data_IF_347796648605
#
_entry.id   IF_347796648605
#
_cell.length_a   1.000
_cell.length_b   1.000
_cell.length_c   1.000
_cell.angle_alpha   90.00
_cell.angle_beta   90.00
_cell.angle_gamma   90.00
#
_symmetry.space_group_name_H-M   'P 1'
#
loop_
_entity.id
_entity.type
_entity.pdbx_description
1 polymer ?
#
# COMPACT_ATOMS: atom_id res chain seq x y z
N UNK A 1 -23.04 2.26 34.49
CA UNK A 1 -23.28 3.81 35.16
C UNK A 1 -22.70 4.62 34.24
N UNK A 2 -23.65 5.59 34.00
CA UNK A 2 -23.22 6.95 32.87
C UNK A 2 -22.56 6.62 31.99
N UNK A 3 -23.13 7.04 30.54
CA UNK A 3 -22.26 7.52 29.34
C UNK A 3 -22.00 8.83 29.78
N UNK A 4 -20.74 9.35 30.47
CA UNK A 4 -20.30 10.82 30.50
C UNK A 4 -20.44 11.41 29.21
N UNK A 5 -21.01 12.48 29.25
CA UNK A 5 -20.98 13.62 28.02
C UNK A 5 -19.40 14.24 28.35
N UNK A 6 -18.49 14.23 26.70
CA UNK A 6 -17.95 14.62 26.54
C UNK A 6 -18.26 16.46 26.68
N UNK A 7 -17.28 17.66 27.47
CA UNK A 7 -17.48 18.80 27.35
C UNK A 7 -16.24 18.96 26.98
N UNK A 8 -16.59 20.22 25.94
CA UNK A 8 -15.55 21.31 25.20
C UNK A 8 -15.57 22.09 26.16
N UNK A 9 -14.12 22.46 26.59
CA UNK A 9 -13.98 23.94 27.43
C UNK A 9 -13.20 24.64 26.38
N UNK A 10 -13.57 25.60 25.97
CA UNK A 10 -12.48 26.25 24.84
C UNK A 10 -11.13 27.09 25.71
N UNK A 11 -11.44 27.75 27.04
CA UNK A 11 -11.04 28.35 27.32
C UNK A 11 -9.89 27.61 28.57
N UNK A 12 -9.63 26.22 28.01
CA UNK A 12 -9.20 25.28 29.70
C UNK A 12 -7.58 25.21 28.88
N UNK A 13 -6.27 25.73 29.31
CA UNK A 13 -4.92 25.55 28.84
C UNK A 13 -4.85 24.37 29.21
N UNK A 14 -5.51 22.99 29.14
CA UNK A 14 -4.59 21.81 30.09
C UNK A 14 -5.98 20.63 29.54
N UNK A 15 -6.13 19.76 29.56
CA UNK A 15 -6.40 18.56 28.85
C UNK A 15 -6.86 17.37 30.35
N UNK A 16 -8.55 17.74 30.26
CA UNK A 16 -8.44 17.22 31.57
C UNK A 16 -8.67 15.55 31.74
N UNK A 17 -8.31 15.63 30.52
CA UNK A 17 -8.18 13.67 30.51
C UNK A 17 -6.68 13.32 30.51
N UNK A 18 -6.70 12.93 32.02
CA UNK A 18 -5.14 13.01 32.57
C UNK A 18 -4.70 11.76 31.46
N UNK A 19 -3.34 12.23 30.96
CA UNK A 19 -2.55 11.48 29.88
C UNK A 19 -2.59 9.89 30.34
N UNK A 20 -2.66 9.46 31.38
CA UNK A 20 -2.34 8.63 32.14
C UNK A 20 -3.93 7.96 31.78
N UNK A 21 -4.92 8.35 31.84
CA UNK A 21 -5.96 7.25 31.74
C UNK A 21 -6.60 7.36 29.72
N UNK A 22 -5.73 8.43 29.19
CA UNK A 22 -5.48 8.22 27.98
C UNK A 22 -4.81 7.14 27.41
N UNK A 23 -3.59 7.11 28.21
CA UNK A 23 -2.71 6.06 27.41
C UNK A 23 -3.13 4.84 27.66
N UNK A 24 -4.20 4.36 28.91
CA UNK A 24 -4.64 3.32 29.77
C UNK A 24 -5.62 3.03 29.01
N UNK A 25 -6.75 3.85 28.57
CA UNK A 25 -7.75 3.05 27.69
C UNK A 25 -6.75 2.94 26.13
N UNK A 26 -6.51 3.26 25.78
CA UNK A 26 -5.57 3.31 24.45
C UNK A 26 -6.33 4.28 23.68
N UNK A 27 -6.61 5.66 24.27
CA UNK A 27 -7.35 6.76 23.09
C UNK A 27 -6.17 7.51 22.47
N UNK A 28 -6.68 8.05 21.36
CA UNK A 28 -5.61 8.60 20.65
C UNK A 28 -6.72 9.69 20.14
N UNK A 29 -6.33 11.20 20.41
CA UNK A 29 -6.87 12.07 19.78
C UNK A 29 -6.51 13.34 19.05
N UNK A 30 -6.84 12.83 17.83
CA UNK A 30 -6.39 13.67 16.59
C UNK A 30 -7.73 15.34 16.37
N UNK A 31 -6.94 16.06 16.45
CA UNK A 31 -7.57 17.01 15.70
C UNK A 31 -7.59 17.52 14.35
N UNK A 32 -8.63 16.93 13.62
CA UNK A 32 -8.67 17.41 12.21
C UNK A 32 -9.72 18.17 11.81
N UNK A 33 -9.23 19.42 10.77
CA UNK A 33 -9.90 19.98 10.43
C UNK A 33 -11.27 20.98 11.13
N UNK A 34 -10.79 20.86 12.94
CA UNK A 34 -11.76 21.76 13.54
C UNK A 34 -13.03 20.68 14.39
N UNK A 35 -12.61 19.36 13.58
CA UNK A 35 -13.05 18.23 14.57
C UNK A 35 -12.10 17.51 15.58
N UNK A 36 -12.85 16.63 16.06
CA UNK A 36 -12.23 15.68 17.27
C UNK A 36 -12.71 14.12 17.01
N UNK A 37 -11.47 13.63 16.06
CA UNK A 37 -11.41 12.47 15.95
C UNK A 37 -10.65 11.61 16.89
N UNK A 38 -11.83 10.45 18.10
CA UNK A 38 -11.13 9.97 19.05
C UNK A 38 -10.58 8.76 18.36
N UNK A 39 -9.61 7.98 18.19
CA UNK A 39 -9.32 6.68 17.97
C UNK A 39 -8.76 5.68 18.77
N UNK A 40 -9.66 4.38 19.19
CA UNK A 40 -9.40 3.72 20.09
C UNK A 40 -7.83 3.11 19.54
N UNK A 41 -6.65 3.87 20.22
CA UNK A 41 -5.36 2.65 19.91
C UNK A 41 -5.71 1.27 20.59
N UNK A 42 -5.89 0.21 20.00
CA UNK A 42 -5.77 -1.23 20.54
C UNK A 42 -4.37 -1.78 20.92
N UNK A 43 -3.26 -1.43 20.82
CA UNK A 43 -1.79 -1.29 21.00
C UNK A 43 -1.70 -0.49 22.52
N UNK A 44 -1.78 -1.69 23.42
CA UNK A 44 -1.45 -1.31 24.51
C UNK A 44 -0.06 -1.09 25.53
N UNK A 45 0.33 -0.16 26.14
CA UNK A 45 1.58 -0.47 26.25
C UNK A 45 2.40 -1.58 26.84
N UNK A 46 1.83 -2.55 27.74
CA UNK A 46 2.11 -3.62 28.04
C UNK A 46 2.31 -4.50 26.44
N UNK A 47 1.37 -4.33 25.44
CA UNK A 47 2.07 -4.95 24.51
C UNK A 47 3.31 -4.27 23.85
N UNK A 48 3.21 -3.27 23.16
CA UNK A 48 4.68 -2.59 22.82
C UNK A 48 6.36 -2.97 23.87
N UNK A 49 5.80 -3.26 24.94
CA UNK A 49 7.27 -3.39 25.71
C UNK A 49 7.12 -4.78 25.67
N UNK A 50 6.75 -5.75 24.69
CA UNK A 50 6.82 -7.47 23.77
C UNK A 50 7.48 -6.86 22.71
N UNK A 51 6.93 -6.08 21.91
CA UNK A 51 7.20 -5.54 20.47
C UNK A 51 9.22 -5.23 20.88
N UNK A 52 9.52 -5.56 20.13
CA UNK A 52 11.27 -4.87 19.53
C UNK A 52 10.77 -3.40 19.10
N UNK A 53 11.63 -2.70 19.79
CA UNK A 53 11.28 -1.49 19.43
C UNK A 53 11.80 -0.64 17.99
N UNK A 54 12.68 -1.44 17.28
CA UNK A 54 13.22 -1.48 16.10
C UNK A 54 12.61 -1.64 14.58
N UNK A 55 11.50 -2.54 15.04
CA UNK A 55 10.18 -2.75 13.99
C UNK A 55 9.74 -1.71 13.68
N UNK A 56 9.83 -0.52 14.66
CA UNK A 56 8.92 0.78 13.91
C UNK A 56 9.56 1.69 13.01
N UNK A 57 9.30 1.59 11.69
CA UNK A 57 9.82 3.07 11.30
C UNK A 57 9.92 4.75 11.47
N UNK A 58 10.64 4.86 11.91
CA UNK A 58 11.54 6.39 11.83
C UNK A 58 12.20 6.77 10.79
N UNK A 59 12.03 8.16 10.25
CA UNK A 59 12.84 8.80 9.29
C UNK A 59 14.38 8.09 9.20
N UNK A 60 14.79 8.05 10.09
CA UNK A 60 16.05 7.29 10.76
C UNK A 60 16.56 5.83 10.41
N UNK A 61 15.22 4.99 10.42
CA UNK A 61 15.09 3.78 10.64
C UNK A 61 15.32 3.63 8.77
N UNK A 62 16.12 2.47 8.42
CA UNK A 62 16.14 1.81 6.85
C UNK A 62 16.09 0.35 7.54
N UNK A 63 15.24 -0.28 6.60
CA UNK A 63 15.09 -1.98 6.86
C UNK A 63 16.25 -2.31 5.87
N UNK A 64 17.17 -3.48 6.27
CA UNK A 64 18.01 -4.21 5.49
C UNK A 64 17.68 -5.73 5.74
N UNK A 65 17.34 -6.67 4.49
CA UNK A 65 16.84 -7.84 4.81
C UNK A 65 18.27 -8.75 4.43
N UNK A 66 18.73 -9.90 5.20
CA UNK A 66 19.57 -10.16 4.65
C UNK A 66 19.27 -11.68 3.93
N UNK A 67 19.21 -11.19 2.76
CA UNK A 67 19.41 -11.91 1.75
C UNK A 67 19.65 -11.55 -0.03
N UNK A 68 20.33 -12.58 -0.83
CA UNK A 68 20.89 -12.60 -1.57
C UNK A 68 21.08 -11.20 -2.47
N UNK A 69 21.34 -10.58 -2.83
CA UNK A 69 21.15 -9.12 -3.84
C UNK A 69 20.24 -9.61 -5.08
N UNK A 70 19.46 -8.93 -5.40
CA UNK A 70 18.66 -9.31 -6.58
C UNK A 70 19.22 -8.91 -7.75
N UNK A 71 19.18 -9.35 -9.25
CA UNK A 71 19.40 -9.25 -10.40
C UNK A 71 18.22 -8.98 -11.17
N UNK A 72 18.78 -8.51 -12.09
CA UNK A 72 16.99 -7.20 -13.29
C UNK A 72 17.72 -7.80 -14.21
N UNK A 73 16.64 -8.05 -15.22
CA UNK A 73 17.41 -8.58 -16.77
C UNK A 73 17.00 -7.29 -17.51
N UNK A 74 17.73 -7.10 -18.92
CA UNK A 74 16.92 -5.91 -19.28
C UNK A 74 17.42 -6.56 -20.53
N UNK A 75 16.59 -6.19 -21.67
CA UNK A 75 16.64 -6.44 -23.33
C UNK A 75 17.63 -5.72 -23.38
N UNK A 76 18.92 -5.71 -24.73
CA UNK A 76 19.88 -5.69 -25.14
C UNK A 76 20.66 -4.76 -24.22
N UNK A 77 20.97 -5.10 -22.83
CA UNK A 77 21.71 -4.41 -21.71
C UNK A 77 23.30 -3.35 -22.31
N UNK A 78 23.77 -3.99 -23.57
CA UNK A 78 25.29 -3.36 -24.41
C UNK A 78 24.48 -1.96 -24.63
N UNK A 79 23.18 -1.26 -24.70
CA UNK A 79 22.62 -0.55 -25.57
C UNK A 79 22.03 0.60 -24.47
N UNK A 80 22.77 1.65 -23.60
CA UNK A 80 22.27 2.23 -22.69
C UNK A 80 21.19 3.43 -22.85
N UNK A 81 20.48 3.38 -21.20
CA UNK A 81 19.21 4.04 -21.81
C UNK A 81 19.52 5.17 -21.22
N UNK A 82 19.56 6.75 -21.96
CA UNK A 82 19.97 7.74 -21.63
C UNK A 82 18.41 8.80 -22.01
N UNK A 83 17.97 8.93 -20.82
CA UNK A 83 17.02 9.99 -20.95
C UNK A 83 17.70 11.67 -20.55
N UNK A 84 17.38 12.67 -21.25
CA UNK A 84 17.53 13.56 -20.63
C UNK A 84 17.13 14.40 -19.42
N UNK A 85 17.83 14.61 -18.38
CA UNK A 85 17.08 15.02 -17.19
C UNK A 85 15.96 16.32 -17.49
N UNK A 86 15.04 16.11 -16.77
CA UNK A 86 13.47 17.24 -16.94
C UNK A 86 14.59 18.67 -16.00
N UNK A 87 14.18 19.97 -16.71
CA UNK A 87 14.29 21.13 -15.69
C UNK A 87 13.64 20.65 -14.15
N UNK A 88 14.64 20.66 -13.49
CA UNK A 88 13.68 20.91 -11.58
C UNK A 88 13.79 22.03 -11.65
N UNK A 89 12.50 22.43 -10.60
CA UNK A 89 12.56 23.98 -10.59
C UNK A 89 13.59 23.98 -9.01
N UNK A 90 13.89 25.74 -8.68
CA UNK A 90 15.00 25.75 -7.82
C UNK A 90 13.74 25.17 -6.10
N UNK A 91 12.69 25.29 -5.91
CA UNK A 91 11.90 24.90 -4.92
C UNK A 91 11.99 23.10 -5.05
N UNK A 92 11.72 22.93 -6.00
CA UNK A 92 12.01 21.20 -6.39
C UNK A 92 13.14 20.80 -5.69
N UNK A 93 14.62 21.37 -5.90
CA UNK A 93 15.96 20.83 -5.72
C UNK A 93 16.08 21.18 -3.75
N UNK A 94 15.57 22.16 -3.76
CA UNK A 94 15.92 22.79 -2.74
C UNK A 94 14.99 21.83 -1.65
N UNK A 95 13.97 21.36 -2.11
CA UNK A 95 12.91 20.42 -1.52
C UNK A 95 13.53 19.23 -1.13
N UNK A 96 14.15 18.15 -2.52
CA UNK A 96 15.09 17.07 -2.50
C UNK A 96 15.94 17.07 -1.60
N UNK A 97 17.11 17.91 -1.65
CA UNK A 97 18.37 17.63 -1.11
C UNK A 97 18.39 16.97 0.79
N UNK A 98 17.55 17.45 1.08
CA UNK A 98 17.58 16.74 2.68
C UNK A 98 17.39 15.28 2.57
N UNK A 99 16.28 14.72 1.41
CA UNK A 99 15.94 13.41 1.30
C UNK A 99 16.89 12.80 0.20
N UNK A 100 17.58 13.48 -0.39
CA UNK A 100 19.07 13.04 -1.53
C UNK A 100 20.14 12.63 -0.35
N UNK A 101 20.53 13.65 0.63
CA UNK A 101 21.34 13.41 1.58
C UNK A 101 21.20 12.53 2.29
N UNK A 102 19.54 12.31 3.31
CA UNK A 102 19.24 10.81 4.22
C UNK A 102 19.50 9.81 3.13
N UNK A 103 19.11 9.57 1.97
CA UNK A 103 19.19 8.30 1.32
C UNK A 103 20.63 7.73 0.94
N UNK A 104 22.01 8.69 0.68
CA UNK A 104 22.99 8.72 0.86
C UNK A 104 23.50 8.50 2.24
N UNK A 105 23.37 8.95 3.24
CA UNK A 105 24.14 8.52 4.62
C UNK A 105 23.52 7.00 4.89
N UNK A 106 22.89 6.95 4.46
CA UNK A 106 21.91 5.49 4.55
C UNK A 106 22.56 4.68 3.64
N UNK A 107 23.27 4.91 3.16
CA UNK A 107 23.92 3.76 1.78
C UNK A 107 22.65 3.51 1.11
N UNK A 108 21.60 4.22 0.70
CA UNK A 108 20.68 3.69 -0.20
C UNK A 108 21.03 4.48 -1.74
N UNK A 109 21.42 5.36 -1.84
CA UNK A 109 21.75 5.50 -2.89
C UNK A 109 23.77 5.44 -2.75
N UNK A 110 24.07 5.75 -4.18
CA UNK A 110 25.91 6.02 -4.26
C UNK A 110 26.36 6.22 -5.08
N UNK A 111 27.02 7.31 -5.29
CA UNK A 111 27.97 8.18 -6.03
C UNK A 111 28.48 6.70 -7.59
N UNK A 112 28.04 7.09 -8.74
CA UNK A 112 28.33 6.54 -9.91
C UNK A 112 29.27 7.25 -11.38
N UNK A 113 29.39 6.40 -11.98
CA UNK A 113 29.53 6.75 -13.18
C UNK A 113 28.96 5.86 -14.18
N UNK A 114 27.74 5.83 -14.22
CA UNK A 114 26.70 4.73 -15.32
C UNK A 114 27.08 5.56 -16.58
N UNK A 115 26.69 4.29 -17.48
CA UNK A 115 26.47 4.67 -18.96
C UNK A 115 24.95 4.85 -19.41
N UNK A 116 24.00 4.22 -18.07
CA UNK A 116 22.50 4.64 -18.27
C UNK A 116 22.37 6.14 -17.43
N UNK A 117 21.23 6.47 -17.72
CA UNK A 117 20.76 7.99 -17.00
C UNK A 117 19.30 8.17 -17.51
N UNK A 118 18.21 8.19 -16.03
CA UNK A 118 16.98 8.36 -15.83
C UNK A 118 16.75 9.65 -15.17
N UNK A 119 15.45 10.53 -15.48
CA UNK A 119 15.14 11.72 -14.95
C UNK A 119 14.64 11.52 -13.76
N UNK A 120 14.79 11.85 -12.63
CA UNK A 120 13.51 12.06 -11.40
C UNK A 120 13.11 13.25 -11.17
N UNK A 121 11.86 13.43 -10.52
CA UNK A 121 10.93 14.14 -10.05
C UNK A 121 10.49 14.32 -9.25
N UNK A 122 10.90 16.12 -8.16
CA UNK A 122 10.06 16.29 -7.20
C UNK A 122 8.79 16.34 -7.18
N UNK A 123 8.26 15.46 -6.38
CA UNK A 123 6.58 15.10 -5.82
C UNK A 123 6.32 15.93 -4.31
N UNK A 124 5.51 17.20 -4.43
CA UNK A 124 5.31 17.51 -3.38
C UNK A 124 4.11 16.78 -1.93
N UNK A 125 4.34 16.65 -1.21
CA UNK A 125 3.39 15.88 -0.50
C UNK A 125 2.29 16.73 0.05
N UNK A 126 1.22 16.29 0.75
CA UNK A 126 0.08 17.23 1.28
C UNK A 126 0.32 17.67 2.90
N UNK A 127 1.79 17.05 3.41
CA UNK A 127 2.32 17.57 4.16
C UNK A 127 3.40 18.67 3.94
N UNK A 128 3.61 19.16 2.69
CA UNK A 128 4.35 20.05 2.33
C UNK A 128 5.68 19.78 1.90
N UNK A 129 6.20 18.70 2.25
CA UNK A 129 7.56 17.79 2.67
C UNK A 129 7.73 16.94 0.43
N UNK A 130 9.25 16.90 0.41
CA UNK A 130 8.88 16.66 -0.92
C UNK A 130 9.42 14.70 -0.93
N UNK A 131 8.73 14.24 -2.31
CA UNK A 131 9.40 12.77 -2.68
C UNK A 131 10.34 12.71 -3.99
N UNK A 132 10.98 12.00 -3.79
CA UNK A 132 11.86 11.33 -4.81
C UNK A 132 11.07 10.48 -5.50
N UNK A 133 10.51 11.11 -7.13
CA UNK A 133 10.24 9.84 -7.94
C UNK A 133 11.20 9.73 -9.41
N UNK A 134 11.77 8.18 -8.89
CA UNK A 134 12.27 7.97 -10.07
C UNK A 134 11.52 7.53 -11.09
N UNK A 135 12.04 8.38 -12.65
CA UNK A 135 10.82 7.79 -13.87
C UNK A 135 11.98 6.80 -14.42
N UNK A 136 11.30 5.38 -14.16
CA UNK A 136 12.14 3.91 -14.70
C UNK A 136 11.12 3.73 -15.85
N UNK A 137 10.43 4.80 -16.26
CA UNK A 137 9.70 3.79 -17.61
C UNK A 137 10.51 3.36 -18.81
N UNK A 138 11.17 3.99 -18.94
CA UNK A 138 12.01 3.30 -19.80
C UNK A 138 12.92 2.21 -19.79
N UNK A 139 13.31 1.85 -18.28
CA UNK A 139 13.97 1.43 -17.71
C UNK A 139 13.03 -0.31 -17.70
N UNK A 140 11.63 -0.23 -17.92
CA UNK A 140 10.14 -0.78 -17.23
C UNK A 140 10.16 -1.59 -18.86
N UNK A 141 10.30 -0.36 -19.76
CA UNK A 141 10.16 -1.22 -21.22
C UNK A 141 10.79 -2.52 -21.60
N UNK A 142 12.22 -2.32 -21.31
CA UNK A 142 13.02 -3.26 -21.38
C UNK A 142 13.47 -4.20 -20.94
N UNK A 143 12.55 -4.17 -19.47
CA UNK A 143 12.74 -4.85 -18.87
C UNK A 143 12.02 -6.07 -18.70
N UNK A 144 13.06 -7.48 -18.81
CA UNK A 144 12.23 -8.61 -18.94
C UNK A 144 11.58 -9.03 -17.51
N UNK A 145 10.16 -9.40 -17.48
CA UNK A 145 9.55 -9.18 -16.40
C UNK A 145 9.36 -11.06 -15.93
N UNK A 146 9.42 -11.22 -14.90
CA UNK A 146 8.87 -12.84 -14.61
C UNK A 146 7.69 -12.65 -14.35
N UNK A 147 7.30 -14.09 -14.23
CA UNK A 147 6.01 -14.55 -14.15
C UNK A 147 5.76 -13.99 -12.58
N UNK A 148 4.47 -13.39 -12.36
CA UNK A 148 3.82 -12.99 -10.82
C UNK A 148 3.59 -14.03 -10.88
N UNK A 149 4.37 -14.04 -9.15
CA UNK A 149 3.06 -15.14 -8.23
C UNK A 149 2.45 -14.63 -7.22
N UNK A 150 2.34 -13.57 -7.77
CA UNK A 150 1.37 -12.80 -6.76
C UNK A 150 -0.54 -13.27 -6.57
N UNK A 151 -0.80 -14.11 -5.62
CA UNK A 151 -2.12 -14.70 -5.84
C UNK A 151 -3.09 -13.44 -5.77
N UNK A 152 -4.03 -13.91 -6.37
CA UNK A 152 -5.25 -12.80 -6.66
C UNK A 152 -5.74 -12.47 -5.10
N UNK A 153 -6.10 -10.91 -4.63
CA UNK A 153 -6.40 -10.59 -3.54
C UNK A 153 -8.01 -11.08 -3.44
N UNK A 154 -8.63 -11.58 -4.53
CA UNK A 154 -9.89 -12.11 -4.08
C UNK A 154 -10.06 -13.16 -3.66
N UNK A 155 -9.07 -14.24 -3.91
CA UNK A 155 -8.64 -15.50 -3.85
C UNK A 155 -8.09 -15.67 -2.35
N UNK A 156 -7.40 -14.88 -2.10
CA UNK A 156 -6.21 -14.24 -0.69
C UNK A 156 -7.44 -14.67 0.47
N UNK A 157 -8.50 -14.06 -0.16
CA UNK A 157 -9.61 -13.44 1.37
C UNK A 157 -10.48 -14.76 1.43
N UNK A 158 -10.69 -15.57 0.50
CA UNK A 158 -11.18 -17.01 0.37
C UNK A 158 -10.38 -17.79 1.56
N UNK A 159 -9.47 -17.49 1.71
CA UNK A 159 -8.80 -18.32 2.92
C UNK A 159 -9.25 -18.32 4.16
N UNK A 160 -9.51 -17.22 4.59
CA UNK A 160 -10.51 -16.79 5.98
C UNK A 160 -11.81 -17.47 5.89
N UNK A 161 -11.59 -18.05 7.16
CA UNK A 161 -13.08 -18.75 7.37
C UNK A 161 -13.82 -17.48 8.49
N UNK A 162 -15.40 -17.79 8.08
CA UNK A 162 -15.95 -17.05 8.63
C UNK A 162 -16.06 -17.01 10.06
N UNK A 163 -15.50 -17.86 10.77
CA UNK A 163 -15.23 -17.83 12.59
C UNK A 163 -14.27 -16.85 12.80
N UNK A 164 -13.47 -16.31 11.92
CA UNK A 164 -12.74 -15.04 12.34
C UNK A 164 -13.58 -13.76 12.63
N UNK A 165 -13.28 -13.36 14.13
CA UNK A 165 -13.65 -12.11 14.38
C UNK A 165 -12.67 -11.14 14.55
N UNK A 166 -11.38 -11.43 14.96
CA UNK A 166 -10.63 -10.55 15.53
C UNK A 166 -9.12 -10.84 13.84
N UNK A 167 -8.42 -9.56 13.76
CA UNK A 167 -8.41 -9.06 12.92
C UNK A 167 -6.68 -8.44 13.07
N UNK A 168 -5.41 -8.25 12.53
CA UNK A 168 -4.42 -7.43 12.60
C UNK A 168 -3.84 -7.42 11.69
N UNK A 169 -4.01 -6.51 10.94
CA UNK A 169 -3.35 -5.26 9.32
C UNK A 169 -1.94 -4.56 9.75
N UNK A 170 -1.12 -5.24 9.10
CA UNK A 170 0.64 -4.55 9.26
C UNK A 170 0.77 -4.11 8.16
N UNK A 171 1.62 -2.53 7.90
CA UNK A 171 1.82 -2.05 6.86
C UNK A 171 3.31 -2.02 7.40
N UNK A 172 4.05 -2.70 6.18
CA UNK A 172 5.34 -2.84 5.86
C UNK A 172 5.87 -1.62 4.96
N UNK A 173 6.62 -0.64 6.17
CA UNK A 173 7.23 0.75 5.21
C UNK A 173 8.46 0.39 4.64
N UNK A 174 8.61 1.37 3.32
CA UNK A 174 9.71 1.25 2.31
C UNK A 174 10.65 0.30 2.26
N UNK A 175 9.84 -1.23 2.16
CA UNK A 175 10.12 -2.67 2.26
C UNK A 175 11.07 -2.31 0.87
N UNK A 176 10.47 -1.93 -0.39
CA UNK A 176 11.31 -2.43 -1.04
C UNK A 176 13.31 -2.10 -1.01
N UNK A 177 13.69 -0.53 0.16
CA UNK A 177 14.53 -0.12 0.08
C UNK A 177 15.20 -1.12 0.93
N UNK A 178 14.40 -2.16 1.63
CA UNK A 178 15.38 -3.24 2.58
C UNK A 178 15.93 -4.86 1.90
N UNK A 179 15.15 -5.03 0.33
CA UNK A 179 15.94 -5.68 -0.48
C UNK A 179 17.43 -4.99 -1.38
N UNK A 180 18.57 -5.68 -1.20
CA UNK A 180 19.78 -5.43 -1.81
C UNK A 180 19.50 -5.97 -3.30
N UNK A 181 20.22 -4.96 -3.86
CA UNK A 181 20.63 -4.99 -5.44
C UNK A 181 21.77 -5.39 -5.71
N UNK A 182 21.52 -6.23 -6.91
CA UNK A 182 23.01 -6.60 -7.55
C UNK A 182 23.79 -5.57 -7.98
N UNK A 183 25.06 -5.80 -7.93
CA UNK A 183 26.23 -4.35 -8.36
C UNK A 183 26.12 -4.21 -10.00
N UNK A 184 26.18 -5.45 -10.56
CA UNK A 184 26.07 -5.01 -11.90
C UNK A 184 24.93 -4.50 -12.46
N UNK A 185 23.44 -4.69 -11.69
CA UNK A 185 22.40 -3.96 -11.80
C UNK A 185 21.91 -2.69 -11.17
N UNK A 186 23.12 -2.38 -10.87
CA UNK A 186 22.84 -0.55 -10.32
C UNK A 186 22.82 0.58 -11.15
N UNK A 187 23.48 -0.10 -12.15
CA UNK A 187 23.76 1.07 -13.08
C UNK A 187 22.48 1.30 -13.87
N UNK A 188 21.25 0.88 -14.44
CA UNK A 188 19.99 0.48 -15.02
C UNK A 188 19.45 1.70 -13.68
N UNK A 189 19.84 1.73 -12.84
CA UNK A 189 18.51 2.95 -11.81
C UNK A 189 19.72 4.42 -11.64
N UNK A 190 20.71 4.49 -12.32
CA UNK A 190 21.55 5.57 -12.21
C UNK A 190 20.80 6.94 -13.15
N UNK A 191 20.72 8.29 -11.93
CA UNK A 191 20.02 9.49 -12.50
C UNK A 191 21.38 10.42 -12.04
N UNK A 192 21.41 11.90 -12.81
CA UNK A 192 21.66 12.37 -12.30
C UNK A 192 21.15 13.68 -11.36
N UNK A 193 21.96 14.17 -10.48
CA UNK A 193 21.32 15.41 -9.46
C UNK A 193 22.06 16.16 -9.32
N UNK A 194 21.77 17.39 -9.37
CA UNK A 194 22.64 18.92 -9.15
C UNK A 194 22.07 19.39 -7.62
N UNK A 195 23.36 19.58 -6.93
CA UNK A 195 22.93 20.23 -5.53
C UNK A 195 23.04 21.53 -5.56
N UNK A 196 21.69 22.18 -5.22
CA UNK A 196 21.22 23.10 -5.06
C UNK A 196 21.88 24.51 -4.49
N UNK A 197 23.11 23.89 -3.90
CA UNK A 197 23.86 25.21 -2.97
C UNK A 197 25.06 25.39 -3.87
N UNK A 198 25.43 24.20 -3.60
CA UNK A 198 26.51 23.82 -4.05
C UNK A 198 27.25 24.10 -5.79
N UNK A 199 25.99 23.70 -6.67
CA UNK A 199 26.18 23.60 -7.95
C UNK A 199 26.34 22.15 -8.55
N UNK A 200 27.28 21.60 -8.09
CA UNK A 200 27.55 20.48 -8.08
C UNK A 200 27.01 19.66 -8.77
N UNK A 201 27.51 18.98 -9.85
CA UNK A 201 27.15 18.04 -10.70
C UNK A 201 27.54 16.58 -9.95
N UNK A 202 26.44 15.50 -9.61
CA UNK A 202 26.67 14.14 -9.84
C UNK A 202 25.79 13.13 -10.11
N UNK A 203 26.76 11.62 -10.90
CA UNK A 203 25.38 10.83 -11.25
C UNK A 203 25.51 9.97 -9.49
N UNK A 204 23.83 9.59 -9.13
CA UNK A 204 24.04 8.34 -8.15
C UNK A 204 23.09 7.38 -9.01
N UNK A 205 23.38 6.57 -8.18
CA UNK A 205 22.45 5.17 -8.66
C UNK A 205 21.82 4.39 -7.20
N UNK A 206 20.95 3.74 -7.23
CA UNK A 206 20.66 2.84 -5.72
C UNK A 206 21.10 1.46 -5.84
N UNK A 207 21.24 1.24 -4.39
CA UNK A 207 22.28 -0.14 -4.67
C UNK A 207 21.09 -0.89 -3.31
N UNK A 208 19.98 -0.61 -3.65
CA UNK A 208 18.65 -1.30 -3.17
C UNK A 208 17.76 -1.67 -4.61
N UNK A 209 16.34 -2.31 -4.25
CA UNK A 209 15.04 -2.28 -5.18
C UNK A 209 14.31 -0.96 -5.10
N UNK A 210 14.42 0.10 -6.04
CA UNK A 210 14.16 1.66 -6.71
C UNK A 210 12.77 1.58 -6.24
N UNK A 211 11.86 2.69 -5.51
CA UNK A 211 10.67 2.58 -6.49
C UNK A 211 9.86 2.96 -7.49
N UNK A 212 9.34 2.61 -8.13
CA UNK A 212 8.80 3.11 -9.42
C UNK A 212 9.42 1.31 -10.52
N UNK A 213 10.39 0.71 -10.37
CA UNK A 213 10.44 -0.26 -10.99
C UNK A 213 9.40 -1.42 -11.13
N UNK A 214 9.01 -1.88 -11.96
CA UNK A 214 7.61 -2.79 -12.67
C UNK A 214 8.31 -4.02 -12.16
N UNK A 215 9.10 -4.58 -11.42
CA UNK A 215 9.27 -6.05 -10.94
C UNK A 215 9.33 -5.67 -9.39
N UNK A 216 9.70 -4.66 -8.73
CA UNK A 216 9.70 -4.86 -7.16
C UNK A 216 8.43 -4.90 -6.64
N UNK A 217 7.63 -4.64 -6.75
CA UNK A 217 6.73 -6.15 -6.13
C UNK A 217 6.96 -7.06 -6.33
N UNK A 218 7.08 -8.15 -7.22
CA UNK A 218 7.10 -9.07 -7.01
C UNK A 218 8.43 -10.12 -6.90
N UNK A 219 9.65 -9.35 -6.93
CA UNK A 219 10.70 -9.46 -6.29
C UNK A 219 10.36 -9.66 -4.65
N UNK A 220 9.93 -8.32 -4.32
CA UNK A 220 9.86 -8.27 -2.62
C UNK A 220 8.90 -9.18 -2.07
N UNK A 221 7.78 -9.51 -2.99
CA UNK A 221 6.55 -10.32 -2.70
C UNK A 221 7.53 -11.56 -2.09
N UNK A 222 8.51 -12.19 -2.96
CA UNK A 222 8.65 -13.37 -3.47
C UNK A 222 9.38 -13.74 -1.98
N UNK A 223 10.45 -12.11 -2.22
CA UNK A 223 11.40 -12.58 -0.96
C UNK A 223 10.57 -12.28 0.43
N UNK A 224 9.33 -11.97 0.47
CA UNK A 224 8.75 -12.35 1.73
C UNK A 224 8.30 -13.06 2.08
N UNK A 225 7.26 -13.79 1.22
CA UNK A 225 7.14 -14.96 1.04
C UNK A 225 8.09 -16.21 1.54
N UNK A 226 9.52 -15.99 1.23
CA UNK A 226 10.95 -17.14 1.33
C UNK A 226 10.64 -17.17 2.78
N UNK A 227 10.93 -15.47 3.44
CA UNK A 227 11.02 -15.26 5.02
C UNK A 227 9.78 -16.27 5.52
N UNK A 228 8.79 -15.49 5.18
CA UNK A 228 7.20 -16.36 6.04
C UNK A 228 7.44 -17.52 5.74
N UNK A 229 8.26 -18.25 4.95
CA UNK A 229 7.98 -19.93 5.12
C UNK A 229 8.88 -20.34 6.74
N UNK A 230 9.87 -19.59 7.05
CA UNK A 230 10.46 -19.80 8.28
C UNK A 230 9.82 -19.22 9.62
N UNK A 231 8.29 -18.72 9.42
CA UNK A 231 7.24 -18.48 10.15
C UNK A 231 5.88 -19.63 9.77
N UNK A 232 6.18 -19.85 11.85
CA UNK A 232 5.06 -20.96 11.85
C UNK A 232 3.93 -20.02 12.62
N UNK A 233 2.82 -19.98 11.81
CA UNK A 233 1.63 -19.73 12.56
C UNK A 233 1.18 -20.59 13.62
N UNK A 234 0.56 -19.25 14.73
CA UNK A 234 0.42 -20.50 15.98
C UNK A 234 -1.07 -21.25 15.57
N UNK A 235 -2.00 -22.08 16.10
CA UNK A 235 -3.49 -22.88 16.16
C UNK A 235 -4.14 -21.34 15.99
N UNK A 236 -5.24 -21.73 15.35
CA UNK A 236 -6.57 -20.77 15.36
C UNK A 236 -6.39 -19.29 14.55
N UNK A 237 -5.56 -19.19 14.44
CA UNK A 237 -4.58 -17.89 13.70
C UNK A 237 -4.54 -18.40 12.38
N UNK A 238 -4.57 -17.57 11.20
CA UNK A 238 -4.22 -17.27 9.85
C UNK A 238 -3.79 -16.53 9.31
N UNK A 239 -2.27 -16.35 8.84
CA UNK A 239 -1.70 -15.09 8.44
C UNK A 239 -1.78 -15.04 6.99
N UNK A 240 -1.89 -14.01 6.09
CA UNK A 240 -1.79 -13.81 4.82
C UNK A 240 -1.49 -12.93 4.63
N UNK A 241 -0.31 -12.91 3.38
CA UNK A 241 0.18 -11.84 2.91
C UNK A 241 -0.35 -11.55 1.63
N UNK A 242 -0.33 -9.95 1.67
CA UNK A 242 -0.22 -9.45 -0.47
C UNK A 242 0.47 -8.20 -0.38
N UNK A 243 1.92 -8.75 -1.18
CA UNK A 243 3.22 -7.72 -1.23
C UNK A 243 3.51 -7.64 0.35
N UNK A 244 3.43 -6.34 0.21
CA UNK A 244 3.82 -5.16 1.43
C UNK A 244 2.71 -5.11 2.76
N UNK A 245 1.59 -5.92 2.86
CA UNK A 245 0.35 -5.84 3.14
C UNK A 245 0.30 -7.44 4.10
N UNK A 246 0.45 -7.14 5.05
CA UNK A 246 -0.26 -8.55 6.03
C UNK A 246 -1.15 -8.28 6.56
N UNK A 247 -1.91 -9.16 7.09
CA UNK A 247 -2.87 -9.60 7.45
C UNK A 247 -3.05 -10.87 8.28
N UNK A 248 -3.29 -10.83 9.68
CA UNK A 248 -3.30 -12.07 11.02
C UNK A 248 -5.00 -11.83 11.27
N UNK A 249 -5.81 -12.86 11.06
CA UNK A 249 -7.14 -13.12 11.62
C UNK A 249 -7.09 -14.57 12.15
N UNK A 250 -8.02 -14.27 13.78
CA UNK A 250 -8.15 -15.19 14.55
C UNK A 250 -9.81 -15.38 15.18
N UNK A 251 -10.38 -16.19 15.77
CA UNK A 251 -11.89 -16.09 16.73
C UNK A 251 -11.55 -15.34 18.21
N UNK A 252 -9.94 -15.45 18.75
CA UNK A 252 -10.01 -15.29 20.07
C UNK A 252 -8.67 -14.04 20.13
N UNK A 253 -9.67 -12.81 20.81
CA UNK A 253 -8.34 -11.62 20.70
C UNK A 253 -7.07 -12.02 21.32
N UNK A 254 -6.96 -12.64 22.10
CA UNK A 254 -5.51 -12.97 22.90
C UNK A 254 -4.57 -13.85 22.01
N UNK A 255 -5.01 -14.39 21.08
CA UNK A 255 -4.28 -15.44 20.28
C UNK A 255 -3.50 -14.46 18.91
N UNK A 256 -4.87 -13.54 18.40
CA UNK A 256 -4.73 -12.72 17.49
C UNK A 256 -3.59 -11.48 17.71
N UNK A 257 -3.65 -11.15 19.60
CA UNK A 257 -2.73 -10.44 20.03
C UNK A 257 -1.52 -10.82 20.29
N UNK A 258 -0.73 -11.96 20.77
CA UNK A 258 -0.23 -12.74 20.89
C UNK A 258 0.92 -13.10 19.53
N UNK A 259 -0.12 -13.53 18.10
CA UNK A 259 0.72 -14.00 17.17
C UNK A 259 0.80 -12.46 16.53
N UNK A 260 0.53 -11.70 16.23
CA UNK A 260 0.68 -10.32 15.89
C UNK A 260 1.82 -9.58 16.79
N UNK A 261 2.48 -9.53 18.11
CA UNK A 261 3.13 -9.40 18.50
C UNK A 261 4.26 -10.33 18.35
N UNK A 262 3.93 -11.71 18.10
CA UNK A 262 5.49 -12.68 17.34
C UNK A 262 6.12 -12.42 16.19
N UNK A 263 4.66 -11.78 14.84
CA UNK A 263 5.12 -11.18 13.63
C UNK A 263 5.84 -10.15 13.87
N UNK A 264 5.88 -8.85 14.68
CA UNK A 264 6.64 -7.82 14.43
C UNK A 264 7.88 -8.11 15.13
N UNK A 265 8.16 -9.03 16.32
CA UNK A 265 9.27 -9.34 16.47
C UNK A 265 10.13 -10.48 15.42
N UNK A 266 9.23 -11.36 14.93
CA UNK A 266 9.67 -11.46 13.49
C UNK A 266 10.60 -10.68 12.50
N UNK A 267 9.95 -9.96 12.10
CA UNK A 267 9.93 -8.95 10.98
C UNK A 267 11.12 -7.85 11.65
N UNK A 268 10.72 -7.57 12.73
CA UNK A 268 11.91 -6.56 13.20
C UNK A 268 13.55 -7.57 12.95
N UNK A 269 13.43 -9.05 13.52
CA UNK A 269 14.68 -10.05 13.33
C UNK A 269 14.98 -9.87 11.52
N UNK A 270 14.33 -9.86 11.17
CA UNK A 270 14.38 -10.09 9.62
C UNK A 270 15.14 -8.61 9.01
N UNK A 271 14.35 -7.40 9.77
CA UNK A 271 15.24 -6.03 9.29
C UNK A 271 14.13 -5.32 8.98
N UNK A 272 12.97 -6.08 8.32
CA UNK A 272 12.46 -5.10 8.31
C UNK A 272 11.62 -4.17 9.05
N UNK A 273 10.69 -3.02 8.57
CA UNK A 273 10.00 -1.92 9.23
C UNK A 273 8.73 -2.05 8.74
N UNK A 274 7.63 -1.39 9.90
CA UNK A 274 6.63 -1.45 10.12
C UNK A 274 5.93 -0.08 10.17
N UNK A 275 4.85 0.43 9.37
CA UNK A 275 4.17 1.87 10.05
C UNK A 275 3.15 1.91 10.88
N UNK A 276 4.07 1.88 12.19
CA UNK A 276 2.97 2.14 13.26
C UNK A 276 1.72 3.13 13.39
N UNK A 277 1.50 3.98 12.69
CA UNK A 277 0.44 4.74 11.62
C UNK A 277 -0.48 4.17 11.35
N UNK A 278 0.00 3.05 10.81
CA UNK A 278 -1.01 2.32 9.99
C UNK A 278 -1.42 1.03 10.45
N UNK A 279 -0.81 0.96 11.76
CA UNK A 279 -0.58 -0.17 12.28
C UNK A 279 -2.58 -0.41 12.90
N UNK A 280 -3.23 -1.66 12.43
CA UNK A 280 -4.52 -1.70 12.64
C UNK A 280 -3.99 -2.64 13.39
N UNK A 281 -4.49 -3.04 14.98
CA UNK A 281 -3.80 -4.10 16.16
C UNK A 281 -5.02 -4.42 16.52
N UNK A 282 -5.22 -5.77 16.63
CA UNK A 282 -6.28 -6.79 17.18
C UNK A 282 -7.68 -5.93 17.03
N UNK A 283 -8.59 -5.31 16.16
CA UNK A 283 -9.58 -5.10 15.58
C UNK A 283 -10.88 -5.81 15.33
N UNK A 284 -12.21 -6.02 15.56
CA UNK A 284 -12.79 -6.16 14.84
C UNK A 284 -13.59 -6.34 13.38
N UNK A 285 -12.92 -4.74 13.15
CA UNK A 285 -12.96 -4.39 11.99
C UNK A 285 -12.05 -3.44 11.12
N UNK A 286 -11.48 -4.44 9.95
CA UNK A 286 -10.06 -3.72 9.67
C UNK A 286 -10.26 -3.54 8.25
N UNK A 287 -9.85 -2.32 7.88
CA UNK A 287 -9.35 -2.38 6.29
C UNK A 287 -8.04 -3.09 5.57
N UNK A 288 -8.52 -3.76 5.09
CA UNK A 288 -7.02 -4.48 4.18
C UNK A 288 -7.50 -4.81 2.62
N UNK A 289 -6.52 -4.73 1.51
CA UNK A 289 -6.85 -4.58 -0.17
C UNK A 289 -8.07 -4.17 0.01
N UNK A 290 -8.54 -2.93 0.11
CA UNK A 290 -9.46 -2.21 -0.03
C UNK A 290 -10.90 -2.57 0.38
N UNK A 291 -10.63 -3.72 1.03
CA UNK A 291 -11.86 -4.12 1.89
C UNK A 291 -12.28 -4.05 3.05
N UNK A 292 -13.16 -3.55 3.58
CA UNK A 292 -13.57 -3.85 5.24
C UNK A 292 -13.78 -5.15 5.89
N UNK A 293 -13.16 -5.72 6.45
CA UNK A 293 -13.29 -7.23 7.13
C UNK A 293 -13.99 -6.69 8.72
N UNK A 294 -15.00 -7.65 9.15
CA UNK A 294 -15.20 -7.70 9.84
C UNK A 294 -16.40 -9.30 10.32
N UNK A 295 -16.09 -9.70 11.44
CA UNK A 295 -16.99 -10.58 11.79
C UNK A 295 -17.46 -11.65 10.75
N UNK A 296 -16.22 -12.01 10.04
CA UNK A 296 -16.17 -13.20 9.05
C UNK A 296 -16.76 -12.42 7.50
N UNK A 297 -17.20 -11.05 7.40
CA UNK A 297 -17.59 -10.61 6.55
C UNK A 297 -16.99 -9.43 5.34
N UNK A 298 -17.23 -9.75 4.41
CA UNK A 298 -16.07 -8.91 3.07
C UNK A 298 -17.06 -7.50 2.99
N UNK A 299 -16.96 -6.20 3.02
CA UNK A 299 -17.50 -5.22 2.47
C UNK A 299 -16.65 -4.33 1.56
N UNK A 300 -17.02 -3.57 0.53
CA UNK A 300 -16.32 -2.35 -0.53
C UNK A 300 -16.35 -1.61 0.49
N UNK A 301 -14.73 -0.68 0.23
CA UNK A 301 -14.41 0.68 0.65
C UNK A 301 -15.41 1.43 0.42
N UNK A 302 -16.13 2.48 1.08
CA UNK A 302 -17.27 3.04 1.21
C UNK A 302 -16.30 4.78 0.26
N UNK A 303 -15.54 4.60 0.21
CA UNK A 303 -14.56 5.66 -0.33
C UNK A 303 -14.09 5.90 -1.79
N UNK A 304 -14.07 4.08 -2.17
CA UNK A 304 -14.20 3.52 -3.33
C UNK A 304 -15.06 3.62 -4.03
N UNK A 305 -16.13 3.67 -3.66
CA UNK A 305 -18.08 3.52 -4.10
C UNK A 305 -17.68 4.94 -4.20
N UNK A 306 -17.69 5.84 -3.56
CA UNK A 306 -17.52 7.49 -3.92
C UNK A 306 -16.82 7.65 -4.89
N UNK A 307 -15.59 7.44 -5.02
CA UNK A 307 -14.67 8.13 -5.95
C UNK A 307 -15.16 7.40 -7.35
N UNK A 308 -15.77 6.02 -7.61
CA UNK A 308 -16.36 5.33 -8.70
C UNK A 308 -17.74 6.29 -8.46
N UNK A 309 -18.81 6.67 -8.23
CA UNK A 309 -19.54 7.61 -8.73
C UNK A 309 -19.33 9.23 -8.60
N UNK A 310 -18.28 9.51 -8.43
CA UNK A 310 -17.66 11.00 -8.91
C UNK A 310 -17.45 10.93 -10.32
N UNK A 311 -16.66 10.01 -11.03
CA UNK A 311 -16.22 9.75 -12.17
C UNK A 311 -17.12 10.43 -13.34
N UNK A 312 -17.05 10.87 -14.21
CA UNK A 312 -17.71 11.45 -15.18
C UNK A 312 -17.84 10.82 -16.23
N UNK A 313 -18.66 10.61 -17.09
CA UNK A 313 -19.31 9.76 -18.25
C UNK A 313 -18.45 9.97 -19.31
N UNK A 314 -17.26 8.85 -19.43
CA UNK A 314 -16.39 8.47 -20.26
C UNK A 314 -16.51 9.05 -21.94
N UNK A 315 -15.42 9.80 -22.35
CA UNK A 315 -15.48 10.87 -23.69
C UNK A 315 -14.08 9.91 -24.33
N UNK A 316 -13.82 8.79 -23.94
CA UNK A 316 -12.47 8.19 -24.70
C UNK A 316 -12.65 6.55 -24.12
N UNK A 317 -12.07 6.08 -25.64
CA UNK A 317 -11.36 4.44 -24.83
C UNK A 317 -10.57 4.64 -23.49
N UNK A 318 -9.52 5.17 -23.29
CA UNK A 318 -8.75 5.28 -22.69
C UNK A 318 -9.67 5.20 -21.33
N UNK A 319 -10.56 6.14 -20.86
CA UNK A 319 -11.55 6.59 -19.72
C UNK A 319 -12.42 5.36 -19.49
N UNK A 320 -12.94 4.63 -20.63
CA UNK A 320 -14.07 3.58 -20.15
C UNK A 320 -12.92 2.33 -20.02
N UNK A 321 -11.62 2.24 -20.74
CA UNK A 321 -10.86 1.15 -19.69
C UNK A 321 -10.84 1.29 -18.56
N UNK A 322 -10.62 2.62 -17.96
CA UNK A 322 -10.50 2.91 -17.01
C UNK A 322 -11.35 2.91 -15.85
N UNK A 323 -12.65 2.70 -16.25
CA UNK A 323 -13.59 2.66 -15.31
C UNK A 323 -14.01 1.01 -15.29
N UNK A 324 -13.87 0.44 -16.57
CA UNK A 324 -14.02 -0.99 -16.71
C UNK A 324 -12.87 -1.72 -15.81
N UNK A 325 -12.05 -1.17 -15.00
CA UNK A 325 -11.12 -1.78 -14.51
C UNK A 325 -11.46 -1.74 -13.17
N UNK A 326 -11.95 0.01 -12.92
CA UNK A 326 -12.23 0.18 -11.39
C UNK A 326 -13.34 -1.00 -11.09
N UNK A 327 -14.61 -0.87 -12.26
CA UNK A 327 -15.63 -1.26 -12.07
C UNK A 327 -15.58 -2.75 -11.69
N UNK A 328 -14.49 -3.59 -12.67
CA UNK A 328 -14.14 -4.75 -12.44
C UNK A 328 -13.37 -5.60 -10.96
N UNK A 329 -13.22 -4.42 -10.23
CA UNK A 329 -12.15 -4.65 -8.88
C UNK A 329 -13.96 -4.57 -8.01
N UNK A 330 -14.96 -4.45 -8.26
CA UNK A 330 -16.03 -4.40 -7.60
C UNK A 330 -17.25 -5.77 -8.14
N UNK A 331 -16.94 -6.30 -9.18
CA UNK A 331 -17.85 -7.36 -9.97
C UNK A 331 -18.27 -8.92 -9.04
N UNK A 332 -17.76 -8.69 -7.74
CA UNK A 332 -18.50 -9.64 -7.09
C UNK A 332 -19.55 -9.33 -6.29
N UNK A 333 -19.84 -8.01 -6.18
CA UNK A 333 -20.64 -7.20 -5.58
C UNK A 333 -21.92 -7.19 -6.70
N UNK A 334 -21.50 -6.94 -7.91
CA UNK A 334 -22.50 -6.68 -8.67
C UNK A 334 -23.10 -7.77 -9.22
N UNK A 335 -24.34 -7.98 -9.24
CA UNK A 335 -25.35 -9.49 -10.12
C UNK A 335 -24.89 -9.28 -11.09
N UNK A 336 -25.07 -9.95 -11.83
CA UNK A 336 -24.94 -10.28 -13.82
C UNK A 336 -23.74 -9.10 -13.71
N UNK A 337 -22.74 -8.97 -13.30
CA UNK A 337 -21.78 -7.85 -13.82
C UNK A 337 -21.45 -8.35 -15.37
N UNK A 338 -21.24 -8.96 -15.71
CA UNK A 338 -20.67 -8.72 -17.23
C UNK A 338 -21.84 -8.68 -18.57
N UNK A 339 -23.10 -8.50 -17.81
CA UNK A 339 -24.30 -8.23 -18.82
C UNK A 339 -24.52 -6.60 -18.50
N UNK A 340 -24.45 -6.53 -17.48
CA UNK A 340 -24.63 -4.87 -17.48
C UNK A 340 -22.97 -3.92 -17.49
N UNK A 341 -21.94 -4.41 -17.98
CA UNK A 341 -21.05 -3.51 -18.29
C UNK A 341 -20.95 -4.06 -19.74
N UNK A 342 -21.51 -4.79 -20.65
CA UNK A 342 -21.55 -5.17 -22.07
C UNK A 342 -21.74 -3.81 -22.80
N UNK A 343 -22.13 -2.86 -22.67
CA UNK A 343 -22.26 -1.30 -23.64
C UNK A 343 -21.10 -1.03 -23.25
N UNK A 344 -20.07 -0.88 -21.96
CA UNK A 344 -19.14 -0.05 -21.90
C UNK A 344 -17.69 -0.74 -22.79
N UNK A 345 -18.07 -2.62 -23.66
CA UNK A 345 -17.27 -3.15 -23.99
C UNK A 345 -17.45 -2.99 -25.27
N UNK A 346 -18.60 -2.77 -26.24
CA UNK A 346 -19.23 -2.26 -27.34
C UNK A 346 -18.92 -0.94 -27.38
N UNK A 347 -18.35 -0.26 -26.99
CA UNK A 347 -18.19 1.08 -27.17
C UNK A 347 -16.70 1.08 -27.45
N UNK A 348 -16.20 0.23 -26.80
CA UNK A 348 -14.56 -0.33 -26.95
C UNK A 348 -14.12 -0.49 -28.40
N UNK A 349 -15.08 -2.03 -28.97
CA UNK A 349 -15.06 -2.18 -29.98
C UNK A 349 -15.08 -2.00 -31.31
N UNK A 350 -16.02 -0.85 -31.42
CA UNK A 350 -16.63 0.46 -32.15
C UNK A 350 -15.32 1.22 -32.59
N UNK A 351 -15.05 1.15 -33.98
CA UNK A 351 -13.98 1.99 -34.62
C UNK A 351 -14.64 3.80 -34.29
N UNK A 352 -13.22 4.34 -34.24
CA UNK A 352 -13.78 5.86 -34.17
C UNK A 352 -13.67 6.70 -32.76
N UNK A 353 -14.01 7.74 -33.00
CA UNK A 353 -14.46 8.70 -31.41
C UNK A 353 -15.34 7.59 -30.46
N UNK A 354 -16.04 7.72 -29.04
CA UNK A 354 -16.82 7.43 -28.28
C UNK A 354 -18.03 8.17 -28.28
N UNK A 355 -19.13 7.38 -28.91
CA UNK A 355 -20.44 8.54 -29.17
C UNK A 355 -21.00 7.80 -27.44
N UNK A 356 -20.94 8.52 -26.69
CA UNK A 356 -21.75 8.20 -25.47
C UNK A 356 -23.24 9.04 -25.85
N UNK A 357 -24.45 8.07 -25.27
CA UNK A 357 -25.86 9.09 -25.32
C UNK A 357 -26.74 8.74 -23.74
N UNK A 358 -27.64 8.89 -23.75
CA UNK A 358 -28.62 8.80 -22.96
C UNK A 358 -28.66 7.06 -22.32
N UNK A 359 -28.95 6.21 -23.56
CA UNK A 359 -29.03 4.78 -23.03
C UNK A 359 -27.48 4.44 -22.22
N UNK A 360 -26.81 4.81 -22.52
CA UNK A 360 -25.54 4.20 -21.95
C UNK A 360 -25.02 5.00 -20.36
N UNK A 361 -26.06 6.64 -20.42
CA UNK A 361 -26.27 7.17 -18.82
C UNK A 361 -27.03 6.10 -18.12
N UNK A 362 -28.20 5.82 -18.63
CA UNK A 362 -29.13 4.54 -18.00
C UNK A 362 -28.49 3.91 -17.50
N UNK A 363 -27.47 2.99 -18.13
CA UNK A 363 -26.99 1.91 -17.49
C UNK A 363 -25.74 2.08 -16.82
N UNK A 364 -25.36 3.27 -16.96
CA UNK A 364 -23.88 3.70 -16.03
C UNK A 364 -24.75 4.29 -14.39
N UNK A 365 -26.00 4.78 -14.41
CA UNK A 365 -26.47 5.10 -13.23
C UNK A 365 -27.08 4.02 -12.66
N UNK A 366 -27.27 2.78 -13.19
CA UNK A 366 -27.86 1.39 -12.75
C UNK A 366 -26.57 0.71 -12.15
N UNK A 367 -25.65 0.50 -12.50
CA UNK A 367 -24.27 0.37 -12.48
C UNK A 367 -23.98 0.97 -10.64
N UNK A 368 -24.00 1.97 -11.09
CA UNK A 368 -23.65 3.04 -10.04
C UNK A 368 -24.87 2.83 -8.43
N UNK A 369 -26.03 2.36 -9.15
CA UNK A 369 -27.04 1.91 -7.78
C UNK A 369 -26.94 1.14 -7.05
N UNK A 370 -26.11 -0.07 -8.28
CA UNK A 370 -25.92 -1.89 -7.52
C UNK A 370 -24.72 -1.51 -6.85
N UNK A 371 -23.93 -0.27 -6.87
CA UNK A 371 -22.41 -0.54 -6.10
C UNK A 371 -23.00 0.16 -5.02
N UNK A 372 -23.86 1.16 -4.56
CA UNK A 372 -24.08 1.83 -3.74
C UNK A 372 -25.30 0.81 -2.80
N UNK A 373 -25.98 0.29 -3.51
CA UNK A 373 -26.56 -0.86 -2.58
C UNK A 373 -25.78 -2.41 -2.55
N UNK A 374 -24.22 -2.54 -2.49
CA UNK A 374 -23.94 -3.43 -2.63
C UNK A 374 -23.88 -4.18 -1.40
N UNK A 375 -24.10 -5.63 -1.48
CA UNK A 375 -24.40 -6.41 -0.65
C UNK A 375 -23.33 -6.46 0.39
N UNK A 376 -23.11 -6.92 1.51
CA UNK A 376 -21.94 -7.82 1.94
C UNK A 376 -21.98 -9.21 1.81
N UNK A 377 -20.81 -9.80 1.52
CA UNK A 377 -20.75 -11.00 1.23
C UNK A 377 -20.15 -11.40 2.59
N UNK A 378 -20.53 -12.50 2.60
CA UNK A 378 -19.83 -13.61 3.67
C UNK A 378 -18.36 -14.33 3.40
N UNK A 379 -17.69 -14.66 4.20
CA UNK A 379 -16.84 -15.45 3.82
C UNK A 379 -16.39 -16.88 3.65
N UNK A 380 -16.06 -17.51 2.91
CA UNK A 380 -16.55 -18.83 2.34
C UNK A 380 -16.46 -19.13 3.79
N UNK A 381 -17.62 -20.46 3.73
CA UNK A 381 -17.69 -21.34 4.94
C UNK A 381 -16.89 -22.73 4.51
N UNK A 382 -15.92 -23.22 4.19
CA UNK A 382 -15.65 -24.53 3.70
C UNK A 382 -16.06 -25.77 4.15
N UNK A 383 -16.71 -25.40 5.28
CA UNK A 383 -17.04 -26.56 6.00
C UNK A 383 -18.84 -27.08 6.42
N UNK A 384 -19.07 -25.93 4.86
CA UNK A 384 -20.63 -25.97 4.42
C UNK A 384 -20.81 -26.68 2.82
N UNK A 385 -21.96 -26.71 2.89
CA UNK A 385 -21.99 -26.93 1.04
C UNK A 385 -22.43 -25.70 0.14
N UNK A 386 -22.19 -25.85 -0.96
CA UNK A 386 -21.85 -24.64 -1.38
C UNK A 386 -23.17 -24.87 -2.56
N UNK A 387 -24.09 -23.98 -2.99
CA UNK A 387 -24.89 -23.58 -3.45
C UNK A 387 -24.65 -22.51 -4.70
N UNK A 388 -24.90 -23.39 -6.25
CA UNK A 388 -24.71 -21.81 -7.14
C UNK A 388 -26.50 -21.94 -7.70
N UNK A 389 -26.34 -20.64 -7.67
CA UNK A 389 -28.21 -20.64 -8.02
C UNK A 389 -28.39 -19.59 -9.81
#
# INVERSE_FOLDING_TARGET
>A
MGIGNLLLVPEADYNLLGRDLIIEMGINIEVVNAEIKIKLCPLRVEDEEKINSEVWYTPDSVGRLNIPPFSVIIKDPETPIRVKHYPISPEGKNGLKPEIERLLSKGLLESCMSPFNTPILPIKKADGSYRLVHDLREINKRTVARFPVVANPYTLLSRLGPEKQYYSVIDLKDAFWACPLDEKSRDYFAFEWEDPFTHRRQQLRWTVLPQGFTESPNLFGQALEQILQEYQTGEGVTLIQYVDDLLIAGEAEDKVRAESIRLLNFLSAKGLKVSKAKLQFVEEEVKYLGHYLRKGEKKIDPERVKEILSIPPPKSKKQIRQLLSLMGYCRQWIENYSTKVKFLYEKLSQGGLVKWDEKDDKHLKALRHDLVNAPVLSLPDLKRPFYLL
#
